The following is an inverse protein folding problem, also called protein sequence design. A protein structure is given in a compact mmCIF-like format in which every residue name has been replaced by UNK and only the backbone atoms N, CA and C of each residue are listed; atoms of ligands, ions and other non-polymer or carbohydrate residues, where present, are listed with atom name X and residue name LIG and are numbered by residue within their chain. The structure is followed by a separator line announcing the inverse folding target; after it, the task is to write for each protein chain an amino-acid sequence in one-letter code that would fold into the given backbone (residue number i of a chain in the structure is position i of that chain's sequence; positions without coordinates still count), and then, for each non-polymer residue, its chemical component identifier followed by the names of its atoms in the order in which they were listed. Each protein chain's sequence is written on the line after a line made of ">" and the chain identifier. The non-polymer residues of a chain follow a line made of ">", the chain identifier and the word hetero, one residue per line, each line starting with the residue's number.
data_IF_191485559721
#
_entry.id   IF_191485559721
#
_cell.length_a   1.000
_cell.length_b   1.000
_cell.length_c   1.000
_cell.angle_alpha   90.00
_cell.angle_beta   90.00
_cell.angle_gamma   90.00
#
_symmetry.space_group_name_H-M   'P 1'
#
loop_
_entity.id
_entity.type
_entity.pdbx_description
1 polymer ?
#
# COMPACT_ATOMS: atom_id res chain seq x y z
N UNK A 1 -19.59 -10.66 -16.38
CA UNK A 1 -19.75 -10.58 -15.40
C UNK A 1 -18.59 -9.21 -14.83
N UNK A 2 -19.35 -8.75 -14.02
CA UNK A 2 -18.76 -7.24 -13.57
C UNK A 2 -17.55 -8.19 -12.65
N UNK A 3 -16.52 -7.28 -13.29
CA UNK A 3 -15.25 -7.42 -12.47
C UNK A 3 -15.49 -6.75 -11.24
N UNK A 4 -15.81 -7.29 -10.28
CA UNK A 4 -15.56 -7.26 -8.74
C UNK A 4 -14.46 -5.81 -8.11
N UNK A 5 -14.53 -4.91 -7.81
CA UNK A 5 -13.60 -3.88 -7.52
C UNK A 5 -12.85 -4.25 -6.57
N UNK A 6 -11.79 -4.64 -5.81
CA UNK A 6 -10.69 -4.68 -5.22
C UNK A 6 -11.45 -3.56 -4.18
N UNK A 7 -12.05 -3.79 -2.58
CA UNK A 7 -11.64 -2.73 -1.62
C UNK A 7 -10.48 -1.78 -1.63
N UNK A 8 -10.55 -1.09 -0.99
CA UNK A 8 -9.04 -0.28 -0.77
C UNK A 8 -9.00 -0.01 0.85
N UNK A 9 -7.37 -0.09 0.89
CA UNK A 9 -6.79 -0.50 2.45
C UNK A 9 -7.93 0.94 3.19
N UNK A 10 -8.26 1.98 2.90
CA UNK A 10 -9.32 3.45 3.43
C UNK A 10 -10.41 2.65 3.79
N UNK A 11 -11.28 2.19 2.84
CA UNK A 11 -12.49 1.35 3.34
C UNK A 11 -12.74 0.58 4.00
N UNK A 12 -11.53 -0.48 4.22
CA UNK A 12 -11.25 -1.66 5.20
C UNK A 12 -11.13 -0.85 6.92
N UNK A 13 -9.99 0.16 7.01
CA UNK A 13 -9.59 0.62 8.22
C UNK A 13 -11.44 1.85 8.53
N UNK A 14 -11.57 2.74 7.91
CA UNK A 14 -12.72 2.86 7.88
C UNK A 14 -13.79 2.29 8.94
N UNK A 15 -14.10 1.02 8.77
CA UNK A 15 -15.05 0.01 9.79
C UNK A 15 -14.20 -0.14 11.09
N UNK A 16 -13.12 0.20 11.32
CA UNK A 16 -12.61 0.03 12.50
C UNK A 16 -11.98 1.45 13.40
N UNK A 17 -11.68 1.39 14.36
CA UNK A 17 -11.76 2.54 15.20
C UNK A 17 -9.94 3.27 14.92
N UNK A 18 -9.18 2.38 14.01
CA UNK A 18 -7.84 2.37 13.68
C UNK A 18 -7.74 3.67 13.15
N UNK A 19 -7.23 4.83 13.39
CA UNK A 19 -6.49 5.81 12.75
C UNK A 19 -5.09 5.47 11.81
N UNK A 20 -5.25 6.57 10.46
CA UNK A 20 -4.31 6.38 9.99
C UNK A 20 -3.20 6.46 10.71
N UNK A 21 -2.79 7.35 11.56
CA UNK A 21 -1.54 8.16 12.46
C UNK A 21 -0.99 6.60 13.13
N UNK A 22 -1.86 5.78 13.80
CA UNK A 22 -1.84 4.62 14.75
C UNK A 22 -1.07 3.74 13.56
N UNK A 23 -1.70 3.45 12.40
CA UNK A 23 -0.98 2.74 11.24
C UNK A 23 0.44 3.14 10.91
N UNK A 24 0.86 4.29 10.58
CA UNK A 24 1.65 5.25 10.26
C UNK A 24 2.98 4.88 11.74
N UNK A 25 2.43 5.07 12.52
CA UNK A 25 3.17 4.65 14.40
C UNK A 25 4.13 3.05 14.03
N UNK A 26 2.86 2.16 13.92
CA UNK A 26 2.99 0.98 13.99
C UNK A 26 3.71 0.76 12.62
N UNK A 27 3.76 0.72 11.40
CA UNK A 27 4.51 0.95 9.82
C UNK A 27 5.74 1.05 10.19
N UNK A 28 6.31 1.95 10.82
CA UNK A 28 7.52 3.01 10.78
C UNK A 28 7.55 3.36 9.32
N UNK A 29 6.70 4.24 9.20
CA UNK A 29 6.42 5.20 7.89
C UNK A 29 6.24 6.62 7.67
N UNK A 30 5.91 7.11 7.29
CA UNK A 30 5.49 8.67 7.17
C UNK A 30 3.92 8.77 7.04
N UNK A 31 2.90 9.59 7.65
CA UNK A 31 1.63 9.26 7.48
C UNK A 31 1.20 9.97 6.17
N UNK A 32 2.02 10.08 4.92
CA UNK A 32 1.95 10.86 3.52
C UNK A 32 1.90 9.11 3.04
N UNK A 33 2.66 8.43 3.01
CA UNK A 33 3.13 6.63 2.61
C UNK A 33 1.92 6.23 2.85
N UNK A 34 1.35 5.75 4.37
CA UNK A 34 -0.01 4.99 5.00
C UNK A 34 -0.90 5.97 3.86
N UNK A 35 -1.43 7.17 3.34
CA UNK A 35 -2.40 7.13 3.14
C UNK A 35 -2.44 6.97 2.01
N UNK A 36 -1.33 6.98 0.62
CA UNK A 36 -0.74 6.95 -0.71
C UNK A 36 -1.21 5.37 -0.54
N UNK A 37 -1.07 4.10 0.19
CA UNK A 37 -1.31 3.02 0.07
C UNK A 37 -3.09 2.66 0.20
N UNK A 38 -3.53 3.67 1.33
CA UNK A 38 -4.79 3.84 1.82
C UNK A 38 -5.82 3.82 0.76
N UNK A 39 -5.54 4.63 -0.38
CA UNK A 39 -6.40 4.89 -1.36
C UNK A 39 -5.95 4.64 -2.03
N UNK A 40 -5.11 3.54 -2.29
CA UNK A 40 -4.82 2.34 -3.47
C UNK A 40 -3.56 2.99 -5.01
N UNK A 41 -3.19 3.83 -4.24
CA UNK A 41 -1.85 4.80 -4.91
C UNK A 41 -0.85 3.90 -5.30
N UNK A 42 0.18 4.51 -5.95
CA UNK A 42 1.41 4.21 -6.24
C UNK A 42 2.35 4.00 -5.20
N UNK A 43 3.06 3.01 -5.05
CA UNK A 43 3.62 3.04 -4.03
C UNK A 43 4.96 1.84 -4.18
N UNK A 44 5.87 1.85 -3.43
CA UNK A 44 6.67 1.19 -3.37
C UNK A 44 6.00 -0.30 -2.49
N UNK A 45 6.45 -1.58 -2.88
CA UNK A 45 5.81 -2.92 -2.47
C UNK A 45 6.31 -3.37 -0.97
N UNK A 46 7.62 -2.79 -0.74
CA UNK A 46 8.03 -2.76 0.61
C UNK A 46 6.71 -2.07 1.65
N UNK A 47 7.10 -0.77 1.39
CA UNK A 47 5.75 0.17 2.09
C UNK A 47 4.62 -0.59 2.43
N UNK A 48 4.10 -0.91 1.38
CA UNK A 48 2.75 -1.42 1.24
C UNK A 48 2.28 -2.53 2.16
N UNK A 49 3.71 -3.04 2.30
CA UNK A 49 3.94 -4.76 2.76
C UNK A 49 3.63 -4.44 3.99
N UNK A 50 4.63 -2.88 4.63
CA UNK A 50 4.59 -2.65 5.90
C UNK A 50 3.34 -1.92 6.54
N UNK A 51 2.92 -1.42 5.80
CA UNK A 51 1.23 -0.63 6.48
C UNK A 51 0.73 -1.84 6.43
N UNK A 52 0.60 -2.60 5.36
CA UNK A 52 -0.93 -3.82 5.74
C UNK A 52 -0.32 -4.58 6.81
N UNK A 53 1.09 -5.33 7.10
CA UNK A 53 1.47 -5.70 8.25
C UNK A 53 0.69 -4.72 9.55
N UNK A 54 0.96 -3.43 9.68
CA UNK A 54 0.80 -3.05 10.81
C UNK A 54 -0.68 -2.60 10.84
N UNK A 55 -1.22 -2.57 9.85
CA UNK A 55 -2.94 -2.65 9.98
C UNK A 55 -3.36 -4.47 10.42
N UNK A 56 -3.02 -5.41 10.30
CA UNK A 56 -3.27 -6.31 10.25
C UNK A 56 -3.13 -6.90 11.79
N UNK A 57 -1.61 -6.16 12.17
CA UNK A 57 -1.86 -6.80 13.97
C UNK A 57 -2.56 -5.60 14.67
N UNK A 58 -3.17 -4.18 14.27
CA UNK A 58 -3.32 -3.70 15.10
C UNK A 58 -5.10 -3.88 15.03
N UNK A 59 -5.72 -4.25 13.76
CA UNK A 59 -6.97 -4.64 14.08
C UNK A 59 -7.51 -6.09 14.61
N UNK A 60 -5.97 -6.82 13.78
CA UNK A 60 -6.72 -8.39 14.13
C UNK A 60 -7.11 -9.12 12.67
N UNK A 61 -7.57 -8.07 11.45
CA UNK A 61 -8.30 -8.67 11.04
C UNK A 61 -6.92 -9.25 9.83
N UNK A 62 -7.19 -10.49 9.42
CA UNK A 62 -6.27 -10.82 8.11
C UNK A 62 -6.67 -10.75 6.81
N UNK A 63 -5.36 -9.51 6.46
CA UNK A 63 -5.79 -9.68 5.04
C UNK A 63 -4.32 -9.39 4.11
N UNK A 64 -4.49 -9.74 2.89
CA UNK A 64 -3.13 -9.97 2.44
C UNK A 64 -3.05 -8.55 1.24
N UNK A 65 -2.01 -8.36 0.38
CA UNK A 65 -1.78 -6.94 -0.49
C UNK A 65 -2.98 -7.46 -2.10
N UNK A 66 -3.19 -8.81 -2.23
CA UNK A 66 -4.25 -9.00 -3.16
C UNK A 66 -5.49 -8.80 -3.00
N UNK A 67 -6.03 -8.40 -1.57
CA UNK A 67 -6.99 -8.35 -1.30
C UNK A 67 -7.64 -6.89 -1.40
N UNK A 68 -6.38 -6.33 -1.71
CA UNK A 68 -7.08 -4.57 -1.58
C UNK A 68 -6.62 -4.22 -2.90
N UNK A 69 -7.44 -2.96 -3.46
CA UNK A 69 -6.84 -2.22 -4.53
C UNK A 69 -5.60 -1.72 -4.27
N UNK A 70 -4.49 -1.92 -5.32
CA UNK A 70 -3.10 -0.82 -4.72
C UNK A 70 -2.62 -0.94 -6.47
N UNK A 71 -1.85 0.22 -6.73
CA UNK A 71 -1.17 0.36 -7.82
C UNK A 71 0.34 -0.26 -7.71
N UNK A 72 1.17 -1.12 -7.88
CA UNK A 72 2.46 -1.28 -7.75
C UNK A 72 2.89 -0.30 -8.67
N UNK A 73 3.63 0.07 -8.46
CA UNK A 73 5.06 0.95 -9.53
C UNK A 73 6.03 -0.02 -9.91
N UNK A 74 6.02 -0.49 -11.44
CA UNK A 74 7.04 -2.04 -11.56
C UNK A 74 8.50 -1.50 -11.39
N UNK A 75 8.86 -2.31 -10.90
CA UNK A 75 10.11 -2.50 -9.87
C UNK A 75 11.09 -1.78 -10.84
N UNK A 76 11.86 -0.56 -10.85
CA UNK A 76 12.55 0.56 -11.67
C UNK A 76 13.65 -0.36 -12.46
N UNK A 77 13.34 -1.19 -13.32
CA UNK A 77 14.51 -1.62 -14.59
C UNK A 77 14.53 -1.35 -15.91
N UNK A 78 14.37 -0.08 -16.14
CA UNK A 78 14.51 0.60 -17.30
C UNK A 78 14.92 1.77 -17.54
N UNK A 79 16.22 2.02 -16.86
CA UNK A 79 17.14 3.54 -17.01
C UNK A 79 18.54 3.41 -17.04
N UNK A 80 18.71 2.14 -17.83
CA UNK A 80 20.25 1.98 -18.41
C UNK A 80 19.67 1.51 -19.92
N UNK A 81 19.87 2.16 -20.70
CA UNK A 81 20.89 3.14 -20.90
C UNK A 81 20.23 4.47 -21.90
N UNK A 82 20.87 5.17 -22.25
CA UNK A 82 21.46 6.33 -22.35
C UNK A 82 22.77 6.71 -22.92
N UNK A 83 23.21 6.54 -23.88
CA UNK A 83 24.97 7.01 -24.10
C UNK A 83 25.91 6.14 -23.93
N UNK A 84 26.65 5.36 -24.80
CA UNK A 84 27.43 6.09 -25.80
C UNK A 84 27.74 5.27 -26.83
N UNK A 85 27.63 5.25 -28.37
CA UNK A 85 28.48 4.98 -29.08
C UNK A 85 28.84 6.52 -29.60
N UNK A 86 30.24 6.64 -29.51
CA UNK A 86 31.18 7.48 -30.05
C UNK A 86 31.91 6.79 -30.73
#
# INVERSE_FOLDING_TARGET
>A
MSKEKKPTLLSIRQRTRISTEQVAKEAGVSLTEVYVVEIGGFVKKEVATRVLAAFVRLSGMYYTLDDIRLHNVPSMSRYRQATVNS
#
